data_IF_906051245201
#
_entry.id   IF_906051245201
#
_cell.length_a   1.000
_cell.length_b   1.000
_cell.length_c   1.000
_cell.angle_alpha   90.00
_cell.angle_beta   90.00
_cell.angle_gamma   90.00
#
_symmetry.space_group_name_H-M   'P 1'
#
loop_
_entity.id
_entity.type
_entity.pdbx_description
1 polymer ?
#
# COMPACT_ATOMS: atom_id res chain seq x y z
N UNK A 1 21.09 -43.84 1.05
CA UNK A 1 19.88 -43.50 0.27
C UNK A 1 18.93 -42.00 0.06
N UNK A 2 19.94 -41.24 -0.82
CA UNK A 2 19.03 -39.66 -0.39
C UNK A 2 17.56 -40.10 -1.34
N UNK A 3 16.90 -39.11 -0.82
CA UNK A 3 15.74 -38.85 -0.96
C UNK A 3 16.26 -38.22 -3.35
N UNK A 4 14.92 -38.57 -3.76
CA UNK A 4 15.43 -37.56 -4.86
C UNK A 4 14.70 -36.13 -5.10
N UNK A 5 15.43 -35.43 -6.16
CA UNK A 5 14.60 -33.97 -5.83
C UNK A 5 13.65 -33.33 -5.94
N UNK A 6 13.23 -32.63 -5.48
CA UNK A 6 11.37 -31.75 -5.61
C UNK A 6 11.64 -31.00 -6.99
N UNK A 7 12.36 -31.12 -7.93
CA UNK A 7 12.57 -30.23 -9.18
C UNK A 7 11.30 -30.36 -9.94
N UNK A 8 10.54 -31.63 -10.13
CA UNK A 8 9.52 -32.28 -11.21
C UNK A 8 8.32 -32.10 -10.72
N UNK A 9 8.03 -31.75 -9.34
CA UNK A 9 6.54 -31.08 -9.36
C UNK A 9 6.41 -29.52 -9.38
N UNK A 10 7.62 -28.35 -9.64
CA UNK A 10 6.79 -27.35 -9.89
C UNK A 10 6.30 -27.03 -11.30
N UNK A 11 7.01 -27.65 -12.14
CA UNK A 11 6.72 -27.93 -13.66
C UNK A 11 5.23 -28.11 -13.92
N UNK A 12 4.59 -29.37 -13.15
CA UNK A 12 3.08 -29.67 -13.49
C UNK A 12 1.84 -29.04 -13.16
N UNK A 13 2.79 -28.15 -11.94
CA UNK A 13 0.91 -27.02 -11.43
C UNK A 13 1.10 -25.55 -12.49
N UNK A 14 2.46 -25.51 -13.01
CA UNK A 14 2.58 -24.48 -14.05
C UNK A 14 1.69 -25.20 -15.47
N UNK A 15 2.02 -25.94 -16.03
CA UNK A 15 1.52 -26.51 -17.11
C UNK A 15 0.17 -26.62 -17.01
N UNK A 16 -0.50 -27.14 -15.84
CA UNK A 16 -1.69 -27.56 -15.79
C UNK A 16 -2.64 -26.15 -16.24
N UNK A 17 -2.51 -25.04 -16.08
CA UNK A 17 -3.23 -23.81 -15.97
C UNK A 17 -2.66 -23.51 -18.06
N UNK A 18 -1.63 -24.22 -18.39
CA UNK A 18 -1.09 -23.41 -20.03
C UNK A 18 -2.54 -24.48 -20.96
N UNK A 19 -3.01 -25.09 -20.18
CA UNK A 19 -3.98 -26.22 -21.05
C UNK A 19 -5.36 -25.96 -21.57
N UNK A 20 -5.66 -24.87 -21.19
CA UNK A 20 -6.85 -24.67 -21.50
C UNK A 20 -7.45 -23.31 -22.47
N UNK A 21 -7.69 -23.38 -23.44
CA UNK A 21 -7.92 -21.99 -24.39
C UNK A 21 -9.26 -20.89 -24.14
N UNK A 22 -9.05 -21.00 -22.66
CA UNK A 22 -10.09 -19.41 -22.22
C UNK A 22 -9.42 -18.72 -21.36
N UNK A 23 -7.97 -18.82 -21.35
CA UNK A 23 -7.45 -18.06 -20.64
C UNK A 23 -7.57 -16.10 -21.13
N UNK A 24 -7.80 -15.59 -19.98
CA UNK A 24 -7.65 -14.03 -19.97
C UNK A 24 -6.33 -13.87 -21.25
N UNK A 25 -6.84 -13.09 -22.34
CA UNK A 25 -5.66 -11.74 -22.98
C UNK A 25 -4.63 -11.27 -22.52
N UNK A 26 -3.22 -10.78 -22.67
CA UNK A 26 -2.44 -9.83 -22.31
C UNK A 26 -3.36 -7.95 -22.24
N UNK A 27 -3.61 -8.00 -23.32
CA UNK A 27 -4.05 -6.70 -23.44
C UNK A 27 -5.31 -6.58 -22.68
N UNK A 28 -6.12 -7.41 -22.67
CA UNK A 28 -7.54 -7.46 -21.96
C UNK A 28 -7.09 -7.35 -20.57
N UNK A 29 -6.07 -8.06 -20.10
CA UNK A 29 -5.29 -7.68 -18.41
C UNK A 29 -5.13 -6.49 -18.52
N UNK A 30 -4.28 -5.77 -18.95
CA UNK A 30 -3.49 -4.90 -19.02
C UNK A 30 -4.56 -3.48 -19.56
N UNK A 31 -5.41 -3.63 -19.97
CA UNK A 31 -6.94 -3.28 -20.33
C UNK A 31 -7.87 -2.95 -19.15
N UNK A 32 -7.96 -4.35 -18.62
CA UNK A 32 -8.35 -4.02 -17.25
C UNK A 32 -7.92 -3.21 -15.85
N UNK A 33 -6.80 -3.24 -15.95
CA UNK A 33 -5.80 -2.80 -14.88
C UNK A 33 -6.14 -1.20 -14.98
N UNK A 34 -5.36 -0.91 -16.42
CA UNK A 34 -5.76 0.64 -16.20
C UNK A 34 -6.78 1.37 -16.15
N UNK A 35 -8.24 0.44 -16.65
CA UNK A 35 -9.54 0.88 -16.38
C UNK A 35 -9.74 0.98 -14.89
N UNK A 36 -9.24 -0.26 -14.09
CA UNK A 36 -9.52 0.00 -12.66
C UNK A 36 -8.96 1.28 -11.75
N UNK A 37 -7.40 1.80 -12.57
CA UNK A 37 -6.08 2.92 -12.14
C UNK A 37 -7.30 4.35 -12.09
N UNK A 38 -7.39 4.19 -13.50
CA UNK A 38 -7.99 5.35 -13.78
C UNK A 38 -9.39 5.96 -12.78
N UNK A 39 -10.07 4.62 -13.36
CA UNK A 39 -11.30 4.60 -12.15
C UNK A 39 -11.78 4.99 -10.76
N UNK A 40 -10.23 4.65 -10.13
CA UNK A 40 -9.98 4.79 -8.64
C UNK A 40 -9.22 6.28 -8.69
N UNK A 41 -8.84 6.82 -9.24
CA UNK A 41 -8.36 8.57 -9.58
C UNK A 41 -9.37 9.05 -9.45
N UNK A 42 -10.25 8.55 -10.70
CA UNK A 42 -11.22 9.90 -10.87
C UNK A 42 -12.50 9.99 -10.06
N UNK A 43 -12.76 8.95 -9.30
CA UNK A 43 -14.08 8.66 -7.96
C UNK A 43 -13.23 9.42 -7.04
N UNK A 44 -11.90 9.19 -6.83
CA UNK A 44 -11.40 10.05 -5.46
C UNK A 44 -11.54 11.47 -5.66
N UNK A 45 -11.21 11.78 -7.02
CA UNK A 45 -10.66 13.33 -7.34
C UNK A 45 -11.37 14.02 -7.60
N UNK A 46 -12.70 13.39 -8.38
CA UNK A 46 -13.53 13.91 -9.73
C UNK A 46 -15.03 13.74 -8.95
N UNK A 47 -14.93 13.32 -7.63
CA UNK A 47 -16.80 12.93 -6.96
C UNK A 47 -17.67 13.55 -7.35
N UNK A 48 -18.01 15.22 -7.49
CA UNK A 48 -18.52 16.01 -8.16
C UNK A 48 -18.59 16.16 -9.43
N UNK A 49 -18.03 15.44 -10.14
CA UNK A 49 -18.09 15.89 -11.60
C UNK A 49 -18.58 14.33 -11.74
N UNK A 50 -18.30 13.00 -11.43
CA UNK A 50 -19.13 11.94 -11.96
C UNK A 50 -20.17 11.61 -11.07
N UNK A 51 -20.25 11.62 -9.51
CA UNK A 51 -21.41 11.45 -8.61
C UNK A 51 -22.41 12.81 -8.80
N UNK A 52 -22.22 13.76 -9.19
CA UNK A 52 -23.11 14.83 -9.39
C UNK A 52 -23.42 15.62 -8.00
N UNK A 53 -22.33 15.16 -6.88
CA UNK A 53 -23.11 15.53 -5.80
C UNK A 53 -22.27 16.86 -5.03
N UNK A 54 -22.94 17.59 -4.41
CA UNK A 54 -22.92 19.45 -4.21
C UNK A 54 -21.17 19.23 -3.76
N UNK A 55 -20.54 20.46 -3.88
CA UNK A 55 -19.52 20.77 -3.16
C UNK A 55 -18.99 20.65 -1.76
N UNK A 56 -18.40 19.94 -1.12
CA UNK A 56 -18.48 19.81 0.56
C UNK A 56 -18.41 20.91 1.27
N UNK A 57 -19.06 21.26 2.32
CA UNK A 57 -18.89 22.44 3.05
C UNK A 57 -17.74 22.74 4.02
N UNK A 58 -17.15 21.20 4.46
CA UNK A 58 -16.13 21.35 5.33
C UNK A 58 -14.58 20.31 4.84
N UNK A 59 -13.43 20.36 5.25
CA UNK A 59 -12.68 19.71 5.16
C UNK A 59 -13.07 18.19 5.40
N UNK A 60 -13.74 18.19 6.71
CA UNK A 60 -13.76 17.10 7.51
C UNK A 60 -14.98 16.34 6.44
N UNK A 61 -15.92 16.94 5.95
CA UNK A 61 -16.50 16.08 5.19
C UNK A 61 -16.24 15.79 3.24
N UNK A 62 -15.37 16.61 3.07
CA UNK A 62 -14.55 16.73 1.68
C UNK A 62 -13.67 15.22 1.92
N UNK A 63 -13.10 14.91 2.76
CA UNK A 63 -12.50 13.66 3.09
C UNK A 63 -13.13 12.62 3.39
N UNK A 64 -14.21 12.60 4.19
CA UNK A 64 -15.00 11.44 4.53
C UNK A 64 -15.21 10.66 2.94
N UNK A 65 -16.04 12.00 2.06
CA UNK A 65 -16.54 11.70 0.35
C UNK A 65 -15.72 11.09 0.26
N UNK A 66 -14.51 11.33 0.11
CA UNK A 66 -13.16 10.72 -0.41
C UNK A 66 -13.20 9.09 -0.19
N UNK A 67 -13.19 9.08 1.19
CA UNK A 67 -12.97 7.65 1.94
C UNK A 67 -14.18 6.72 1.56
N UNK A 68 -15.57 7.18 1.79
CA UNK A 68 -16.36 6.25 0.77
C UNK A 68 -16.56 6.67 -0.73
N UNK A 69 -15.66 7.06 -1.56
CA UNK A 69 -15.33 6.89 -3.40
C UNK A 69 -14.16 6.07 -3.16
N UNK A 70 -13.21 5.83 -2.17
CA UNK A 70 -12.21 5.31 -2.48
C UNK A 70 -12.49 3.42 -1.99
N UNK A 71 -13.36 3.33 -0.96
CA UNK A 71 -14.05 2.10 -0.62
C UNK A 71 -15.00 1.46 -1.64
N UNK A 72 -15.90 2.08 -2.44
CA UNK A 72 -16.68 1.90 -3.39
C UNK A 72 -16.22 1.49 -4.49
N UNK A 73 -15.25 2.15 -4.99
CA UNK A 73 -13.99 1.84 -5.72
C UNK A 73 -13.30 0.49 -5.54
N UNK A 74 -12.82 0.59 -4.61
CA UNK A 74 -11.88 -1.00 -4.07
C UNK A 74 -13.34 -2.09 -4.42
N UNK A 75 -14.55 -2.15 -3.82
CA UNK A 75 -15.16 -3.23 -3.76
C UNK A 75 -15.99 -2.50 -5.17
N UNK A 76 -16.32 -2.57 -6.24
CA UNK A 76 -15.94 -2.32 -7.55
C UNK A 76 -15.00 -2.97 -8.19
N UNK A 77 -13.65 -2.91 -7.50
CA UNK A 77 -12.43 -3.48 -8.42
C UNK A 77 -12.52 -4.97 -8.00
N UNK A 78 -12.98 -5.30 -6.99
CA UNK A 78 -12.95 -6.68 -6.20
C UNK A 78 -13.86 -7.47 -7.27
N UNK A 79 -15.20 -6.65 -7.37
CA UNK A 79 -16.24 -7.56 -8.07
C UNK A 79 -16.16 -7.72 -10.26
N UNK A 80 -15.60 -6.68 -10.22
CA UNK A 80 -15.03 -6.54 -11.95
C UNK A 80 -13.94 -7.55 -11.92
N UNK A 81 -12.59 -7.57 -10.92
CA UNK A 81 -11.70 -8.41 -11.02
C UNK A 81 -12.48 -9.55 -11.00
N UNK A 82 -13.03 -10.14 -10.55
CA UNK A 82 -13.85 -11.66 -10.26
C UNK A 82 -14.63 -11.92 -11.34
N UNK A 83 -15.46 -11.11 -12.34
CA UNK A 83 -15.99 -11.37 -12.90
C UNK A 83 -14.96 -11.83 -13.78
N UNK A 84 -13.85 -11.00 -14.51
CA UNK A 84 -13.13 -11.21 -15.52
C UNK A 84 -12.15 -12.54 -14.69
N UNK A 85 -11.65 -12.49 -14.38
CA UNK A 85 -10.96 -13.97 -13.75
C UNK A 85 -11.34 -14.97 -13.51
N UNK A 86 -11.24 -16.29 -14.14
CA UNK A 86 -11.54 -17.11 -14.77
C UNK A 86 -11.56 -18.04 -13.50
N UNK A 87 -12.38 -17.78 -12.29
CA UNK A 87 -13.02 -18.16 -11.01
C UNK A 87 -13.90 -19.20 -11.42
N UNK A 88 -13.25 -20.69 -10.72
CA UNK A 88 -13.98 -22.04 -10.22
C UNK A 88 -15.17 -22.02 -9.42
N UNK A 89 -15.28 -20.82 -8.28
CA UNK A 89 -16.03 -20.90 -7.37
C UNK A 89 -16.68 -19.62 -7.05
N UNK A 90 -17.76 -19.44 -6.46
CA UNK A 90 -18.28 -17.99 -6.09
C UNK A 90 -18.16 -18.14 -4.18
N UNK A 91 -17.68 -19.29 -3.60
CA UNK A 91 -17.79 -19.36 -2.22
C UNK A 91 -16.83 -18.35 -1.80
N UNK A 92 -17.08 -17.56 -0.49
CA UNK A 92 -16.49 -16.65 -0.44
C UNK A 92 -15.08 -16.46 -0.20
N UNK A 93 -14.51 -18.12 0.61
CA UNK A 93 -13.28 -18.29 1.36
C UNK A 93 -12.45 -18.53 0.15
N UNK A 94 -12.58 -19.46 -1.17
CA UNK A 94 -12.00 -19.37 -2.43
C UNK A 94 -11.84 -18.12 -3.18
N UNK A 95 -13.15 -17.24 -3.08
CA UNK A 95 -12.51 -15.75 -3.50
C UNK A 95 -11.31 -15.13 -2.42
N UNK A 96 -11.45 -14.87 -1.36
CA UNK A 96 -10.60 -14.44 -0.57
C UNK A 96 -9.16 -14.97 -0.67
N UNK A 97 -8.95 -16.03 -0.91
CA UNK A 97 -8.11 -16.82 -1.55
C UNK A 97 -7.25 -16.65 -2.63
N UNK A 98 -8.05 -16.14 -3.46
CA UNK A 98 -7.56 -15.41 -4.93
C UNK A 98 -7.25 -14.03 -4.70
N UNK A 99 -7.46 -13.49 -3.95
CA UNK A 99 -7.36 -11.76 -3.16
C UNK A 99 -6.21 -11.85 -2.23
N UNK A 100 -5.98 -12.93 -1.88
CA UNK A 100 -4.47 -13.11 -0.97
C UNK A 100 -5.13 -12.50 1.17
N UNK A 101 -6.81 -12.58 0.62
CA UNK A 101 -7.19 -12.26 2.10
C UNK A 101 -7.41 -13.44 3.17
N UNK A 102 -6.22 -13.55 3.43
CA UNK A 102 -6.20 -14.84 4.41
C UNK A 102 -6.23 -14.42 5.85
N UNK A 103 -6.28 -15.51 6.76
CA UNK A 103 -5.67 -15.70 8.15
C UNK A 103 -5.24 -16.51 8.53
N UNK A 104 -4.21 -17.25 7.81
CA UNK A 104 -3.28 -18.19 7.89
C UNK A 104 -1.86 -17.77 7.91
N UNK A 105 -0.78 -18.01 8.68
CA UNK A 105 0.53 -17.68 8.83
C UNK A 105 0.55 -16.16 8.79
N UNK A 106 -0.84 -15.15 9.43
CA UNK A 106 -0.81 -13.56 9.82
C UNK A 106 0.61 -13.63 10.67
N UNK A 107 1.29 -13.87 11.36
CA UNK A 107 2.47 -13.37 12.40
C UNK A 107 3.76 -13.78 11.06
N UNK A 108 3.54 -14.59 10.64
CA UNK A 108 4.70 -14.60 9.50
C UNK A 108 4.29 -13.33 8.10
N UNK A 109 3.39 -12.92 7.98
CA UNK A 109 2.95 -12.08 7.14
C UNK A 109 3.15 -10.48 7.54
N UNK A 110 3.24 -10.30 9.18
CA UNK A 110 3.45 -8.66 9.88
C UNK A 110 4.91 -8.83 10.05
N UNK A 111 5.34 -10.21 10.54
CA UNK A 111 6.57 -9.99 11.51
C UNK A 111 8.25 -9.52 10.15
N UNK A 112 8.00 -10.52 9.03
CA UNK A 112 8.82 -10.64 8.05
C UNK A 112 8.81 -9.31 7.20
N UNK A 113 7.67 -8.55 6.44
CA UNK A 113 7.39 -7.13 6.13
C UNK A 113 7.65 -6.03 6.81
N UNK A 114 7.21 -6.10 8.15
CA UNK A 114 7.45 -5.03 9.46
C UNK A 114 9.54 -5.01 9.64
N UNK A 115 9.72 -6.36 9.52
CA UNK A 115 11.17 -6.61 9.88
C UNK A 115 11.91 -6.15 9.00
N UNK A 116 12.02 -6.63 7.35
CA UNK A 116 12.46 -5.91 6.35
C UNK A 116 12.14 -4.20 6.02
N UNK A 117 10.95 -3.66 6.23
CA UNK A 117 10.94 -2.30 5.75
C UNK A 117 11.74 -1.72 7.18
N UNK A 118 11.30 -2.23 8.14
CA UNK A 118 12.52 -1.77 9.33
C UNK A 118 14.34 -1.37 9.06
N UNK A 119 14.84 -2.04 8.23
CA UNK A 119 15.75 -2.45 7.89
C UNK A 119 16.32 -1.21 6.77
N UNK A 120 15.25 -1.24 6.17
CA UNK A 120 15.46 -0.32 5.01
C UNK A 120 15.58 1.13 5.68
N UNK A 121 14.55 1.29 6.76
CA UNK A 121 14.45 2.52 7.41
C UNK A 121 15.75 2.93 8.93
N UNK A 122 16.78 1.83 9.05
CA UNK A 122 17.21 2.19 9.99
C UNK A 122 18.19 2.95 10.17
N UNK A 123 18.62 3.53 9.42
CA UNK A 123 18.50 5.24 9.84
C UNK A 123 17.93 6.50 10.27
N UNK A 124 16.21 6.22 9.46
CA UNK A 124 15.77 6.88 10.20
C UNK A 124 15.05 6.32 11.81
N UNK A 125 14.77 5.13 12.07
CA UNK A 125 14.81 4.62 13.10
C UNK A 125 15.53 5.15 14.08
N UNK A 126 17.05 4.94 14.00
CA UNK A 126 18.28 5.27 14.80
C UNK A 126 17.89 7.01 15.35
N UNK A 127 17.92 7.94 14.16
CA UNK A 127 17.50 9.42 14.62
C UNK A 127 16.53 9.47 14.96
N UNK A 128 15.40 9.03 15.30
CA UNK A 128 14.38 8.97 15.77
C UNK A 128 14.14 8.57 17.11
N UNK A 129 14.96 7.82 17.65
CA UNK A 129 15.24 6.88 19.09
C UNK A 129 16.51 8.03 19.55
N UNK A 130 17.12 8.24 19.27
CA UNK A 130 18.08 9.42 19.28
C UNK A 130 17.50 10.05 19.99
N UNK A 131 16.80 11.09 19.06
CA UNK A 131 15.62 12.14 19.45
C UNK A 131 14.72 12.11 20.58
N UNK A 132 14.19 10.90 20.88
CA UNK A 132 13.70 10.39 21.89
C UNK A 132 14.03 10.44 23.07
N UNK A 133 15.18 9.57 23.01
CA UNK A 133 16.34 9.58 24.28
C UNK A 133 16.48 10.86 24.44
N UNK A 134 17.02 11.55 23.90
CA UNK A 134 17.12 13.28 24.00
C UNK A 134 15.90 13.67 24.74
N UNK A 135 14.86 13.57 24.26
CA UNK A 135 13.61 14.18 25.17
C UNK A 135 13.01 13.62 26.21
N UNK A 136 13.36 12.60 26.15
CA UNK A 136 13.37 11.64 27.83
C UNK A 136 14.67 11.76 28.88
N UNK A 137 15.64 12.16 28.61
CA UNK A 137 16.50 12.76 29.18
C UNK A 137 16.48 13.86 29.47
N UNK A 138 15.87 15.57 28.69
CA UNK A 138 15.98 16.04 29.40
C UNK A 138 14.35 16.47 30.38
N UNK A 139 13.64 15.68 29.93
CA UNK A 139 12.35 15.48 30.84
C UNK A 139 12.56 14.93 32.55
N UNK A 140 13.50 13.82 32.34
CA UNK A 140 14.31 13.30 33.38
C UNK A 140 14.70 14.18 34.71
N UNK A 141 15.96 15.31 33.68
CA UNK A 141 16.48 16.01 34.52
C UNK A 141 15.89 17.45 34.61
N UNK A 142 14.43 17.76 34.63
CA UNK A 142 13.73 18.84 35.20
C UNK A 142 13.30 18.64 35.72
N UNK A 143 12.96 17.21 36.71
CA UNK A 143 12.12 16.60 37.34
C UNK A 143 13.03 16.19 38.79
N UNK A 144 13.03 17.19 39.65
CA UNK A 144 13.85 17.03 40.87
C UNK A 144 12.52 16.46 41.78
N UNK A 145 11.96 15.22 41.39
CA UNK A 145 10.95 14.52 42.35
C UNK A 145 10.53 13.52 41.84
N UNK A 146 10.67 12.18 42.20
CA UNK A 146 10.75 10.42 42.27
C UNK A 146 10.04 10.28 40.92
N UNK A 147 10.53 8.78 40.79
CA UNK A 147 10.83 7.87 39.67
C UNK A 147 8.97 7.50 38.95
N UNK A 148 8.43 7.27 39.88
CA UNK A 148 7.05 7.31 39.25
C UNK A 148 5.92 8.07 38.17
N UNK A 149 6.44 9.00 38.38
CA UNK A 149 5.59 10.15 36.80
C UNK A 149 6.41 9.89 35.92
N UNK A 150 7.36 9.24 35.78
CA UNK A 150 7.98 8.65 34.10
C UNK A 150 6.94 7.88 33.66
N UNK A 151 6.51 6.64 34.38
CA UNK A 151 5.97 5.90 33.67
C UNK A 151 4.32 6.76 33.27
N UNK A 152 3.59 7.26 34.35
CA UNK A 152 2.30 7.62 33.73
C UNK A 152 2.67 8.64 32.66
N UNK A 153 3.76 9.48 32.59
CA UNK A 153 4.03 10.62 31.42
C UNK A 153 4.00 10.11 30.15
N UNK A 154 4.76 8.60 30.46
CA UNK A 154 4.90 8.30 29.49
C UNK A 154 3.62 8.02 28.70
N UNK A 155 2.82 6.96 29.14
CA UNK A 155 1.47 6.39 28.85
C UNK A 155 0.30 7.38 28.66
N UNK A 156 0.38 8.47 29.40
CA UNK A 156 -0.42 10.03 28.76
C UNK A 156 0.02 10.19 27.79
N UNK A 157 1.04 10.39 27.37
CA UNK A 157 1.82 10.51 26.02
C UNK A 157 1.35 9.37 24.87
N UNK A 158 1.77 8.25 24.85
CA UNK A 158 1.01 7.80 23.88
C UNK A 158 -0.68 7.88 23.88
N UNK A 159 -1.49 7.67 24.88
CA UNK A 159 -2.58 7.72 24.57
C UNK A 159 -3.02 9.21 24.21
N UNK A 160 -2.56 10.66 24.61
CA UNK A 160 -2.78 11.69 23.99
C UNK A 160 -2.40 11.46 22.20
N UNK A 161 -1.08 10.74 22.19
CA UNK A 161 -1.00 10.84 20.22
C UNK A 161 -2.42 9.42 19.73
N UNK A 162 -2.34 8.54 20.88
CA UNK A 162 -2.84 8.11 20.03
C UNK A 162 -4.52 8.59 19.40
N UNK A 163 -4.75 9.01 21.03
CA UNK A 163 -6.22 10.28 20.23
C UNK A 163 -6.24 11.40 19.52
N UNK A 164 -4.87 11.76 19.18
CA UNK A 164 -4.62 12.75 18.46
C UNK A 164 -4.75 12.47 17.13
N UNK A 165 -4.24 10.97 16.98
CA UNK A 165 -4.54 10.17 15.58
C UNK A 165 -5.93 10.09 15.16
N UNK A 166 -6.48 9.09 16.59
CA UNK A 166 -8.20 9.23 16.09
C UNK A 166 -9.15 10.12 16.26
N UNK A 167 -8.65 11.22 16.34
CA UNK A 167 -9.51 12.58 15.44
C UNK A 167 -9.26 13.35 14.68
N UNK A 168 -7.62 12.91 14.35
CA UNK A 168 -7.45 13.54 12.69
C UNK A 168 -7.95 12.22 11.08
N UNK A 169 -9.08 12.90 10.70
CA UNK A 169 -9.12 12.24 9.30
C UNK A 169 -7.57 12.44 8.53
N UNK A 170 -6.93 13.40 8.45
CA UNK A 170 -5.90 13.23 7.50
C UNK A 170 -4.95 11.59 7.82
N UNK A 171 -4.64 11.39 9.72
CA UNK A 171 -3.88 10.36 9.84
C UNK A 171 -4.69 9.44 9.68
N UNK A 172 -6.29 9.08 9.96
CA UNK A 172 -7.31 8.13 9.42
C UNK A 172 -6.79 7.80 8.17
N UNK A 173 -7.16 8.55 6.86
CA UNK A 173 -6.27 8.65 5.30
C UNK A 173 -5.15 7.54 4.95
N UNK A 174 -4.20 8.04 5.69
CA UNK A 174 -2.30 7.58 5.84
C UNK A 174 -2.29 6.80 6.16
N UNK A 175 -3.01 6.00 7.50
CA UNK A 175 -2.68 4.86 7.96
C UNK A 175 -3.32 4.02 8.09
N UNK A 176 -4.83 3.88 7.38
CA UNK A 176 -5.76 3.12 7.50
C UNK A 176 -6.52 2.73 6.07
N UNK A 177 -6.74 4.09 6.10
CA UNK A 177 -7.91 4.33 4.20
C UNK A 177 -7.09 3.89 3.08
N UNK A 178 -6.39 4.61 2.97
CA UNK A 178 -5.56 5.17 1.64
C UNK A 178 -4.87 3.65 1.48
N UNK A 179 -3.46 3.14 2.40
CA UNK A 179 -3.00 1.60 2.67
C UNK A 179 -4.11 0.41 2.41
N UNK A 180 -5.11 0.67 2.84
CA UNK A 180 -6.08 -0.55 2.69
C UNK A 180 -6.59 -0.53 0.86
N UNK A 181 -7.28 0.53 0.90
CA UNK A 181 -8.19 0.59 -0.56
C UNK A 181 -6.99 0.04 -1.84
N UNK A 182 -5.37 0.89 -1.88
CA UNK A 182 -4.42 1.05 -2.89
C UNK A 182 -4.06 -0.38 -2.42
N UNK A 183 -3.86 -1.47 -1.63
CA UNK A 183 -3.12 -2.60 -1.32
C UNK A 183 -4.30 -3.43 -2.13
N UNK A 184 -5.23 -3.07 -1.57
CA UNK A 184 -6.49 -4.36 -2.31
C UNK A 184 -6.56 -4.07 -3.72
N UNK A 185 -6.88 -2.71 -4.18
CA UNK A 185 -6.95 -2.46 -5.88
C UNK A 185 -5.47 -2.51 -6.81
N UNK A 186 -4.57 -2.51 -5.88
CA UNK A 186 -3.05 -2.27 -7.27
C UNK A 186 -2.82 -3.89 -6.86
N UNK A 187 -3.03 -4.39 -5.41
CA UNK A 187 -2.26 -5.93 -5.18
C UNK A 187 -3.48 -7.10 -5.50
N UNK A 188 -4.48 -7.11 -4.84
CA UNK A 188 -5.91 -7.96 -4.50
C UNK A 188 -5.84 -8.16 -6.31
N UNK A 189 -6.52 -7.06 -6.96
CA UNK A 189 -7.30 -7.26 -8.03
C UNK A 189 -6.15 -7.02 -9.39
N UNK A 190 -5.34 -6.40 -9.40
CA UNK A 190 -4.47 -6.31 -10.56
C UNK A 190 -3.59 -7.38 -10.97
N UNK A 191 -3.05 -8.21 -9.59
CA UNK A 191 -1.87 -8.68 -9.96
C UNK A 191 -2.13 -10.61 -10.58
N UNK A 192 -3.63 -10.42 -9.62
CA UNK A 192 -3.94 -12.19 -10.20
C UNK A 192 -4.84 -11.97 -11.94
N UNK A 193 -5.04 -10.20 -11.69
CA UNK A 193 -5.50 -10.49 -13.63
C UNK A 193 -3.76 -10.43 -14.41
N UNK A 194 -2.98 -9.99 -14.31
CA UNK A 194 -1.87 -9.76 -14.92
C UNK A 194 -1.48 -10.78 -15.15
N UNK A 195 -1.23 -11.85 -13.88
CA UNK A 195 -0.76 -13.48 -13.58
C UNK A 195 -1.54 -14.41 -14.99
N UNK A 196 -3.02 -14.06 -14.45
CA UNK A 196 -3.73 -14.96 -15.59
C UNK A 196 -3.63 -14.70 -16.79
N UNK A 197 -3.09 -13.16 -17.00
CA UNK A 197 -3.03 -12.44 -18.63
C UNK A 197 -2.01 -13.12 -19.05
N UNK A 198 -1.25 -14.02 -18.33
CA UNK A 198 -0.07 -15.09 -18.65
C UNK A 198 1.13 -14.26 -19.03
N UNK A 199 1.65 -12.99 -17.82
CA UNK A 199 2.45 -12.17 -17.27
C UNK A 199 3.20 -13.55 -16.69
N UNK A 200 4.58 -12.92 -16.75
CA UNK A 200 5.62 -13.75 -15.99
C UNK A 200 6.11 -13.36 -14.40
N UNK A 201 5.55 -14.08 -13.46
CA UNK A 201 5.35 -13.43 -12.11
C UNK A 201 6.93 -12.49 -11.60
N UNK A 202 7.95 -12.81 -12.00
CA UNK A 202 9.10 -11.78 -11.93
C UNK A 202 8.74 -10.26 -12.48
N UNK A 203 7.86 -10.15 -13.73
CA UNK A 203 7.55 -9.52 -14.62
C UNK A 203 6.59 -8.28 -13.79
N UNK A 204 5.62 -8.85 -13.54
CA UNK A 204 4.79 -8.10 -12.62
C UNK A 204 4.67 -7.79 -11.50
N UNK A 205 5.90 -7.98 -10.57
CA UNK A 205 6.41 -7.19 -9.35
C UNK A 205 7.14 -5.79 -9.74
N UNK A 206 7.49 -5.81 -11.26
CA UNK A 206 8.14 -4.39 -11.45
C UNK A 206 6.85 -3.51 -12.59
N UNK A 207 6.29 -4.38 -13.36
CA UNK A 207 4.98 -3.92 -14.21
C UNK A 207 3.67 -3.13 -13.25
N UNK A 208 3.18 -4.29 -12.56
CA UNK A 208 2.29 -3.84 -11.76
C UNK A 208 2.44 -2.47 -10.94
N UNK A 209 3.47 -1.83 -10.48
CA UNK A 209 3.81 -0.36 -9.50
C UNK A 209 3.59 0.24 -10.47
N UNK A 210 3.43 0.39 -12.05
CA UNK A 210 3.34 1.54 -12.64
C UNK A 210 2.25 2.36 -13.08
N UNK A 211 0.85 1.48 -12.47
CA UNK A 211 -0.66 1.61 -12.67
C UNK A 211 -0.52 2.58 -11.20
N UNK A 212 0.14 1.77 -10.30
CA UNK A 212 0.18 2.56 -8.77
C UNK A 212 1.01 3.82 -8.91
N UNK A 213 1.86 4.00 -9.14
CA UNK A 213 2.60 5.19 -9.19
C UNK A 213 1.80 6.28 -10.50
N UNK A 214 1.47 5.84 -11.47
CA UNK A 214 0.19 6.87 -12.99
C UNK A 214 -0.74 7.21 -11.83
N UNK A 215 -1.38 6.26 -10.92
CA UNK A 215 -2.48 7.18 -10.17
C UNK A 215 -2.38 7.99 -9.41
N UNK A 216 -0.99 8.09 -8.69
CA UNK A 216 -0.27 9.54 -8.11
C UNK A 216 0.07 10.57 -8.90
N UNK A 217 0.02 10.23 -10.44
CA UNK A 217 0.04 11.59 -11.32
C UNK A 217 -0.69 12.54 -10.90
N UNK A 218 -1.87 12.44 -10.37
CA UNK A 218 -3.18 13.52 -9.84
C UNK A 218 -2.38 14.37 -9.15
N UNK A 219 -1.42 14.29 -8.49
CA UNK A 219 -0.89 15.20 -7.62
C UNK A 219 0.05 16.23 -8.27
N UNK A 220 0.83 15.68 -9.51
CA UNK A 220 1.06 17.17 -10.34
C UNK A 220 0.12 18.01 -11.12
N UNK A 221 -1.00 17.82 -11.12
CA UNK A 221 -2.19 18.74 -11.71
C UNK A 221 -2.29 19.73 -10.36
N UNK A 222 -2.68 19.10 -9.65
CA UNK A 222 -2.69 19.50 -7.89
C UNK A 222 -1.44 20.64 -7.61
N UNK A 223 -0.10 20.01 -7.48
CA UNK A 223 0.76 21.09 -7.23
C UNK A 223 1.03 22.49 -8.51
N UNK A 224 1.06 21.75 -9.92
CA UNK A 224 1.12 22.56 -10.80
C UNK A 224 0.13 23.40 -10.78
N UNK A 225 -1.02 23.43 -10.91
CA UNK A 225 -2.36 24.47 -10.75
C UNK A 225 -2.26 25.50 -9.56
N UNK A 226 -2.25 24.46 -8.25
CA UNK A 226 -1.57 25.20 -7.27
C UNK A 226 -0.77 26.22 -6.38
N UNK A 227 0.41 25.27 -7.10
CA UNK A 227 1.88 26.46 -6.22
C UNK A 227 2.46 27.58 -7.34
N UNK A 228 2.14 27.78 -8.34
CA UNK A 228 2.82 28.94 -9.67
C UNK A 228 4.48 28.41 -9.52
N UNK A 229 4.59 27.21 -8.92
CA UNK A 229 6.24 26.82 -8.99
C UNK A 229 6.67 26.90 -11.08
N UNK A 230 7.96 27.19 -10.90
CA UNK A 230 8.41 27.14 -12.13
C UNK A 230 8.37 25.14 -12.41
N UNK A 231 7.77 25.14 -13.96
CA UNK A 231 7.71 23.53 -14.46
C UNK A 231 8.14 22.31 -14.18
N UNK A 232 9.72 23.66 -14.19
CA UNK A 232 11.10 22.34 -13.87
C UNK A 232 11.28 21.74 -12.47
N UNK A 233 10.83 23.08 -11.33
CA UNK A 233 10.77 22.41 -9.93
C UNK A 233 9.61 21.00 -9.11
N UNK A 234 8.36 22.01 -10.20
CA UNK A 234 7.43 20.82 -9.84
C UNK A 234 7.69 19.07 -10.53
N UNK A 235 8.21 19.37 -11.56
CA UNK A 235 8.68 18.31 -12.36
C UNK A 235 9.19 17.47 -11.30
N UNK A 236 10.26 18.08 -10.95
CA UNK A 236 11.42 17.44 -10.51
C UNK A 236 10.92 16.88 -8.71
N UNK A 237 9.87 17.90 -8.06
CA UNK A 237 9.51 16.87 -6.89
C UNK A 237 8.37 16.04 -7.07
N UNK A 238 7.47 16.06 -7.87
CA UNK A 238 6.67 15.29 -8.52
C UNK A 238 6.98 13.71 -9.04
N UNK A 239 8.54 13.94 -10.02
CA UNK A 239 8.86 12.72 -11.03
C UNK A 239 9.84 11.89 -9.59
N UNK A 240 10.03 12.59 -8.35
CA UNK A 240 11.32 12.29 -7.25
C UNK A 240 9.56 11.53 -6.46
N UNK A 241 8.63 11.90 -6.07
CA UNK A 241 7.73 11.26 -5.67
C UNK A 241 6.87 9.83 -6.67
N UNK A 242 6.82 9.63 -7.40
CA UNK A 242 6.43 9.04 -8.69
C UNK A 242 7.42 7.87 -8.30
N UNK A 243 8.89 7.82 -8.61
CA UNK A 243 9.87 7.05 -8.67
C UNK A 243 10.04 6.44 -7.07
N UNK A 244 9.70 7.32 -5.81
CA UNK A 244 9.55 6.34 -5.18
C UNK A 244 8.18 5.49 -5.11
N UNK A 245 7.19 5.97 -5.52
CA UNK A 245 6.21 5.38 -5.44
C UNK A 245 5.98 3.86 -6.14
N UNK A 246 6.81 4.06 -7.58
CA UNK A 246 7.44 2.90 -8.51
C UNK A 246 8.47 1.73 -7.53
N UNK A 247 9.01 1.92 -6.90
CA UNK A 247 10.04 1.56 -5.76
C UNK A 247 9.32 0.84 -4.55
N UNK A 248 8.56 1.81 -3.86
CA UNK A 248 7.99 1.40 -3.00
C UNK A 248 6.53 -0.18 -3.47
N UNK A 249 6.42 0.68 -4.81
CA UNK A 249 5.08 -0.52 -4.96
C UNK A 249 6.01 -1.79 -5.92
N UNK A 250 7.10 -2.06 -6.03
CA UNK A 250 7.77 -2.96 -6.37
C UNK A 250 7.78 -3.59 -5.00
N UNK A 251 8.47 -3.13 -3.99
CA UNK A 251 8.92 -3.62 -3.19
C UNK A 251 7.27 -4.63 -2.45
N UNK A 252 6.37 -3.96 -2.20
CA UNK A 252 5.04 -4.40 -1.91
C UNK A 252 4.35 -5.36 -2.68
N UNK A 253 4.36 -5.25 -3.85
CA UNK A 253 4.38 -6.31 -5.09
C UNK A 253 5.21 -7.83 -4.75
N UNK A 254 6.82 -7.50 -4.39
CA UNK A 254 7.23 -8.52 -3.70
C UNK A 254 6.93 -9.08 -2.79
N UNK A 255 6.63 -8.14 -1.72
CA UNK A 255 5.96 -8.70 -0.51
C UNK A 255 5.09 -9.50 -0.67
N UNK A 256 3.97 -9.35 -1.56
CA UNK A 256 2.81 -10.25 -2.35
C UNK A 256 3.08 -11.42 -2.69
N UNK A 257 4.05 -11.36 -4.22
CA UNK A 257 4.17 -12.70 -4.45
C UNK A 257 5.41 -14.00 -3.62
N UNK A 258 6.40 -13.28 -2.64
CA UNK A 258 6.89 -13.88 -2.03
C UNK A 258 6.36 -14.89 -0.25
N UNK A 259 5.02 -13.82 -0.22
CA UNK A 259 4.27 -14.76 0.93
C UNK A 259 3.33 -15.54 0.83
N UNK A 260 3.40 -16.21 -0.74
CA UNK A 260 2.56 -17.15 -1.10
C UNK A 260 3.57 -18.59 -0.85
N UNK A 261 2.97 -19.36 0.33
CA UNK A 261 3.78 -19.52 1.82
C UNK A 261 3.22 -21.65 1.10
N UNK A 262 1.94 -21.85 -0.20
CA UNK A 262 1.67 -22.84 -0.68
C UNK A 262 0.93 -22.87 -1.68
N UNK A 263 1.91 -24.09 -2.76
CA UNK A 263 2.00 -23.81 -4.17
C UNK A 263 0.45 -24.68 -4.54
N UNK A 264 -0.38 -24.30 -3.70
CA UNK A 264 -1.83 -24.55 -4.37
C UNK A 264 -2.50 -23.06 -4.27
N UNK A 265 -2.34 -21.88 -4.13
CA UNK A 265 -2.57 -20.89 -3.47
C UNK A 265 -1.86 -19.72 -4.69
N UNK A 266 -2.60 -19.42 -6.06
CA UNK A 266 -2.18 -18.89 -6.69
C UNK A 266 -1.80 -16.74 -6.22
N UNK A 267 -2.25 -16.59 -5.09
CA UNK A 267 -2.51 -15.37 -4.49
C UNK A 267 -1.64 -15.36 -3.01
N UNK A 268 -0.90 -14.01 -2.57
CA UNK A 268 0.16 -14.19 -1.53
C UNK A 268 -0.81 -13.94 -0.52
N UNK A 269 -0.38 -13.32 0.81
CA UNK A 269 -0.74 -12.49 1.70
C UNK A 269 -1.39 -10.87 1.57
N UNK A 270 -2.26 -10.39 1.31
CA UNK A 270 -2.89 -8.88 0.80
C UNK A 270 -1.87 -8.25 2.61
N UNK A 271 -1.84 -8.39 3.90
CA UNK A 271 -1.72 -7.92 5.12
C UNK A 271 0.24 -7.74 4.92
N UNK A 272 0.82 -8.51 4.23
CA UNK A 272 2.07 -8.45 4.13
C UNK A 272 2.58 -7.02 3.52
N UNK A 273 2.21 -6.89 2.01
CA UNK A 273 2.17 -5.15 1.55
C UNK A 273 1.39 -4.32 2.59
N UNK A 274 0.64 -4.69 2.94
CA UNK A 274 -0.33 -3.51 4.11
C UNK A 274 0.42 -2.66 5.11
N UNK A 275 1.27 -3.90 5.49
CA UNK A 275 1.72 -3.49 7.14
C UNK A 275 3.07 -2.82 6.66
N UNK A 276 3.86 -3.10 5.27
CA UNK A 276 4.86 -2.20 5.04
C UNK A 276 4.25 -1.04 4.33
N UNK A 277 2.96 -0.29 3.95
CA UNK A 277 2.91 0.48 3.59
C UNK A 277 2.50 1.06 4.50
N UNK A 278 1.56 0.90 5.38
CA UNK A 278 1.73 1.59 6.80
C UNK A 278 2.49 1.90 7.71
N UNK A 279 3.49 1.34 7.64
CA UNK A 279 4.74 1.92 8.05
C UNK A 279 5.81 2.71 7.23
N UNK A 280 5.92 2.45 6.18
CA UNK A 280 6.77 3.59 5.50
C UNK A 280 5.63 5.07 5.36
N UNK A 281 4.11 4.98 5.47
CA UNK A 281 3.24 6.42 6.00
C UNK A 281 3.92 6.63 7.42
N UNK A 282 3.90 5.94 8.10
CA UNK A 282 4.52 6.60 9.39
C UNK A 282 5.78 6.87 9.30
N UNK A 283 6.46 6.57 8.95
CA UNK A 283 7.78 6.80 8.56
C UNK A 283 8.18 8.41 8.12
N UNK A 284 7.14 7.74 6.83
CA UNK A 284 7.69 9.05 5.76
C UNK A 284 9.09 9.36 4.83
N UNK A 285 8.87 10.13 3.65
CA UNK A 285 9.86 10.15 2.79
C UNK A 285 11.10 10.24 3.71
N UNK A 286 12.72 9.32 3.25
CA UNK A 286 13.45 9.93 4.21
C UNK A 286 13.73 11.71 3.65
N UNK A 287 14.17 12.60 4.62
CA UNK A 287 14.48 14.25 4.49
C UNK A 287 15.53 13.64 3.74
N UNK A 288 15.43 14.22 2.41
CA UNK A 288 16.38 14.48 1.65
C UNK A 288 17.28 16.17 1.81
N UNK A 289 16.11 16.97 2.30
CA UNK A 289 17.21 17.99 2.74
C UNK A 289 16.43 18.71 3.90
N UNK A 290 17.35 18.81 4.60
CA UNK A 290 16.76 19.82 5.83
C UNK A 290 17.81 21.16 5.44
N UNK A 291 17.00 22.18 5.50
CA UNK A 291 17.36 23.67 5.28
C UNK A 291 18.18 23.04 6.69
N UNK A 292 19.50 23.57 6.56
CA UNK A 292 20.40 23.92 7.36
C UNK A 292 20.15 25.48 7.82
N UNK A 293 19.20 26.09 8.39
CA UNK A 293 18.87 27.33 8.95
C UNK A 293 20.54 27.39 10.05
N UNK A 294 21.50 27.95 9.40
CA UNK A 294 22.56 28.50 9.60
C UNK A 294 21.66 30.03 9.83
N UNK A 295 21.82 30.55 11.01
CA UNK A 295 22.14 31.58 11.65
C UNK A 295 20.93 31.58 12.90
#
# INVERSE_FOLDING_TARGET
MFPPSSAGLGQRGAAAMEADGGGISKSAAVAACTAMALFYVAILYSPTLILRLPPPTSFKSFMIRRFVCAAVSSVLSLVVSALILPIRSWEASYLSGVYGIRLDHMWQAVVYPVTLTSLMYAGSLVLKSIALLASWKEQCNDGEGQPSNCTENVLQRFIGKVFSIASNVSAWRNYFVAPITEELVFRACMMPLLLCGGFKTYSIIFFCPIFFSLAHLNHFFEVFTQQNHSLLKASMVVGLQLAYTVIFGSYASFLFVRTVMNARVTAGHLIAPLVAHVFCNFMGLPVLYSPRNGM
#
